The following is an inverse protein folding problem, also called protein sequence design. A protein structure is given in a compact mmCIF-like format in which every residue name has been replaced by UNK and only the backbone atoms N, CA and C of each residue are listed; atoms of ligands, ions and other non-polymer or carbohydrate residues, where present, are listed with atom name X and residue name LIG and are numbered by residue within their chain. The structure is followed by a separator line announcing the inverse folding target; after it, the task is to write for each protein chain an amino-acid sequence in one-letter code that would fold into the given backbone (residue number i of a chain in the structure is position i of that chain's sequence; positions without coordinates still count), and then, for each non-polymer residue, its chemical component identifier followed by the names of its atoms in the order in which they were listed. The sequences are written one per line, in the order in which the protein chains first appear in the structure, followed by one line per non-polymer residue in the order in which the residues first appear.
data_IF_240385466235
#
_entry.id   IF_240385466235
#
_cell.length_a   1.000
_cell.length_b   1.000
_cell.length_c   1.000
_cell.angle_alpha   90.00
_cell.angle_beta   90.00
_cell.angle_gamma   90.00
#
_symmetry.space_group_name_H-M   'P 1'
#
loop_
_entity.id
_entity.type
_entity.pdbx_description
1 polymer ?
#
# COMPACT_ATOMS: atom_id res chain seq x y z
N UNK A 1 17.39 -2.74 -35.02
CA UNK A 1 17.58 -1.73 -33.69
C UNK A 1 16.25 -1.87 -32.34
N UNK A 2 17.03 -2.62 -31.31
CA UNK A 2 16.14 -2.92 -30.24
C UNK A 2 16.00 -1.83 -29.33
N UNK A 3 14.92 -1.05 -29.26
CA UNK A 3 14.54 -0.71 -27.88
C UNK A 3 14.84 -0.96 -26.75
N UNK A 4 16.23 -0.30 -26.19
CA UNK A 4 16.50 -0.44 -24.54
C UNK A 4 15.17 0.49 -24.00
N UNK A 5 14.60 0.06 -23.37
CA UNK A 5 13.33 1.22 -22.86
C UNK A 5 13.52 0.41 -20.94
N UNK A 6 14.55 0.26 -20.54
CA UNK A 6 14.70 0.17 -19.19
C UNK A 6 14.83 1.32 -18.73
N UNK A 7 13.15 1.80 -18.43
CA UNK A 7 13.05 3.47 -17.40
C UNK A 7 13.44 3.00 -16.28
N UNK A 8 13.77 3.74 -16.14
CA UNK A 8 14.71 3.04 -14.02
C UNK A 8 13.15 3.45 -13.35
N UNK A 9 13.33 2.60 -12.82
CA UNK A 9 12.04 2.09 -10.94
C UNK A 9 12.80 2.72 -10.30
N UNK A 10 12.85 3.90 -10.33
CA UNK A 10 13.18 4.72 -8.38
C UNK A 10 12.54 4.46 -7.71
N UNK A 11 13.67 3.37 -6.99
CA UNK A 11 13.04 2.95 -5.69
C UNK A 11 13.10 4.21 -4.71
N UNK A 12 11.95 4.73 -4.33
CA UNK A 12 11.47 5.62 -3.55
C UNK A 12 11.84 4.54 -1.98
N UNK A 13 12.60 5.38 -1.20
CA UNK A 13 12.65 4.36 0.17
C UNK A 13 10.88 4.68 0.81
N UNK A 14 10.76 4.02 0.68
CA UNK A 14 9.65 3.57 1.53
C UNK A 14 9.61 3.92 3.80
N UNK A 15 9.13 4.96 3.41
CA UNK A 15 8.82 5.31 4.80
C UNK A 15 8.47 4.01 5.88
N UNK A 16 9.00 3.18 6.94
CA UNK A 16 8.44 2.06 7.62
C UNK A 16 7.04 2.44 7.88
N UNK A 17 6.37 1.87 7.30
CA UNK A 17 4.55 1.90 7.25
C UNK A 17 4.00 0.78 8.90
N UNK A 18 5.25 0.37 9.61
CA UNK A 18 5.25 -0.41 10.67
C UNK A 18 6.10 0.41 11.43
N UNK A 19 5.84 0.97 12.51
CA UNK A 19 6.55 1.80 13.29
C UNK A 19 7.87 1.14 14.28
N UNK A 20 8.14 -0.47 13.60
CA UNK A 20 9.44 -1.03 13.86
C UNK A 20 10.37 -0.71 13.32
N UNK A 21 11.50 -0.13 14.01
CA UNK A 21 13.03 -0.04 14.05
C UNK A 21 14.01 -1.06 13.82
N UNK A 22 14.98 -1.50 13.42
CA UNK A 22 16.35 -2.44 13.79
C UNK A 22 16.48 -1.96 14.84
N UNK A 23 16.64 -3.08 15.57
CA UNK A 23 17.10 -2.85 16.63
C UNK A 23 18.50 -2.42 17.36
N UNK A 24 19.64 -2.27 15.24
CA UNK A 24 21.02 -2.45 15.77
C UNK A 24 20.71 -1.06 14.16
N UNK A 25 21.64 -0.07 14.55
CA UNK A 25 21.70 0.97 12.94
C UNK A 25 22.47 -0.13 12.37
N UNK A 26 21.30 0.35 11.19
CA UNK A 26 22.05 0.15 9.59
C UNK A 26 23.91 0.34 9.10
N UNK A 27 24.27 -0.74 9.99
CA UNK A 27 25.63 -0.60 9.07
C UNK A 27 25.65 -0.73 7.69
N UNK A 28 26.49 0.14 6.72
CA UNK A 28 26.19 0.50 5.33
C UNK A 28 26.79 -0.63 4.48
N UNK A 29 25.81 -1.62 4.34
CA UNK A 29 26.52 -3.16 3.68
C UNK A 29 26.40 -4.10 4.25
N UNK A 30 25.58 -4.27 5.62
CA UNK A 30 25.09 -5.39 6.44
C UNK A 30 23.57 -5.43 6.76
N UNK A 31 22.57 -4.70 6.25
CA UNK A 31 21.52 -5.11 6.20
C UNK A 31 20.93 -6.62 5.23
N UNK A 32 21.27 -7.66 6.28
CA UNK A 32 20.54 -8.74 6.10
C UNK A 32 20.16 -9.00 7.43
N UNK A 33 19.12 -8.14 7.70
CA UNK A 33 18.19 -8.77 8.20
C UNK A 33 17.30 -9.46 7.48
N UNK A 34 16.82 -10.92 7.89
CA UNK A 34 16.28 -11.44 7.16
C UNK A 34 14.93 -11.52 6.92
N UNK A 35 14.87 -10.66 6.31
CA UNK A 35 13.38 -9.97 5.27
C UNK A 35 14.31 -10.91 3.68
N UNK A 36 13.85 -12.11 3.49
CA UNK A 36 14.32 -13.03 2.75
C UNK A 36 13.62 -12.39 1.70
N UNK A 37 14.23 -11.84 1.02
CA UNK A 37 13.49 -10.51 -0.51
C UNK A 37 12.93 -11.85 -1.52
N UNK A 38 12.11 -12.91 -1.22
CA UNK A 38 11.32 -13.81 -1.57
C UNK A 38 10.58 -13.12 -3.18
N UNK A 39 10.99 -13.34 -4.33
CA UNK A 39 10.98 -13.11 -5.09
C UNK A 39 9.46 -13.59 -5.53
N UNK A 40 8.61 -13.29 -4.81
CA UNK A 40 7.28 -14.08 -5.01
C UNK A 40 6.91 -13.17 -6.41
N UNK A 41 6.75 -13.67 -7.77
CA UNK A 41 6.22 -13.42 -8.42
C UNK A 41 4.60 -13.36 -8.45
N UNK A 42 4.16 -13.88 -7.29
CA UNK A 42 2.51 -13.89 -6.67
C UNK A 42 2.76 -12.56 -5.66
N UNK A 43 2.77 -11.65 -5.81
CA UNK A 43 2.92 -10.29 -5.10
C UNK A 43 2.00 -10.42 -3.59
N UNK A 44 2.77 -9.48 -2.78
CA UNK A 44 2.21 -9.32 -1.27
C UNK A 44 1.08 -8.80 -1.29
N UNK A 45 0.46 -8.42 -2.08
CA UNK A 45 -0.58 -7.80 -2.62
C UNK A 45 -1.45 -8.47 -2.62
N UNK A 46 -1.66 -10.24 -2.91
CA UNK A 46 -2.73 -10.86 -2.84
C UNK A 46 -2.94 -11.08 -1.69
N UNK A 47 -2.02 -11.11 -0.80
CA UNK A 47 -2.05 -11.83 1.13
C UNK A 47 -2.92 -10.04 1.24
N UNK A 48 -2.61 -9.05 1.38
CA UNK A 48 -3.61 -7.92 1.54
C UNK A 48 -4.49 -8.05 1.19
N UNK A 49 -4.94 -8.22 -0.45
CA UNK A 49 -6.34 -8.44 -0.31
C UNK A 49 -7.31 -9.11 -0.41
N UNK A 50 -6.50 -10.27 0.31
CA UNK A 50 -7.25 -12.10 0.97
C UNK A 50 -7.16 -11.50 2.15
N UNK A 51 -6.87 -10.54 3.11
CA UNK A 51 -6.75 -10.14 4.23
C UNK A 51 -8.53 -9.62 4.25
N UNK A 52 -8.87 -8.49 3.83
CA UNK A 52 -9.48 -7.65 3.39
C UNK A 52 -11.18 -8.16 2.61
N UNK A 53 -10.57 -9.26 1.97
CA UNK A 53 -12.26 -10.10 1.29
C UNK A 53 -12.34 -10.97 2.49
N UNK A 54 -11.51 -11.57 3.26
CA UNK A 54 -11.53 -12.77 4.45
C UNK A 54 -12.64 -12.28 5.09
N UNK A 55 -12.53 -10.83 5.99
CA UNK A 55 -13.47 -10.47 6.57
C UNK A 55 -14.91 -10.29 5.88
N UNK A 56 -15.14 -9.66 4.72
CA UNK A 56 -16.49 -9.90 3.91
C UNK A 56 -16.75 -11.10 3.77
N UNK A 57 -16.31 -11.98 3.75
CA UNK A 57 -16.63 -13.25 3.43
C UNK A 57 -17.05 -14.11 4.52
N UNK A 58 -16.04 -14.01 5.47
CA UNK A 58 -16.63 -14.06 7.07
C UNK A 58 -18.47 -13.49 7.13
N UNK A 59 -18.51 -12.18 7.39
CA UNK A 59 -19.42 -11.74 7.41
C UNK A 59 -20.89 -11.90 6.44
N UNK A 60 -20.30 -12.23 5.75
CA UNK A 60 -21.84 -12.80 4.64
C UNK A 60 -21.90 -13.77 4.97
N UNK A 61 -21.12 -14.79 4.84
CA UNK A 61 -21.37 -16.57 5.61
C UNK A 61 -21.97 -16.61 7.04
N UNK A 62 -21.85 -15.29 8.15
CA UNK A 62 -22.51 -15.23 9.29
C UNK A 62 -23.63 -14.98 9.22
N UNK A 63 -24.23 -14.05 8.40
CA UNK A 63 -25.50 -13.65 8.19
C UNK A 63 -25.92 -14.92 7.59
N UNK A 64 -25.56 -15.67 6.57
CA UNK A 64 -26.48 -16.94 6.00
C UNK A 64 -26.70 -18.07 7.63
N UNK A 65 -25.52 -18.17 8.10
CA UNK A 65 -25.49 -18.72 9.19
C UNK A 65 -26.43 -18.77 10.09
N UNK A 66 -27.05 -17.38 10.51
CA UNK A 66 -27.74 -16.95 11.35
C UNK A 66 -27.18 -16.74 12.70
N UNK A 67 -25.94 -16.22 12.92
CA UNK A 67 -24.98 -16.41 13.69
C UNK A 67 -24.68 -14.83 14.00
N UNK A 68 -25.19 -14.02 13.23
CA UNK A 68 -24.86 -12.58 13.31
C UNK A 68 -25.87 -11.61 12.43
N UNK A 69 -26.00 -10.68 13.21
CA UNK A 69 -27.13 -9.98 13.10
C UNK A 69 -26.75 -8.25 13.28
N UNK A 70 -26.07 -7.50 12.90
CA UNK A 70 -25.82 -6.17 13.02
C UNK A 70 -26.94 -5.13 13.85
N UNK A 71 -27.84 -5.65 14.21
CA UNK A 71 -28.84 -5.18 14.98
C UNK A 71 -29.06 -5.65 16.18
N UNK A 72 -28.21 -6.84 16.69
CA UNK A 72 -28.62 -7.69 17.78
C UNK A 72 -26.70 -7.81 18.32
N UNK A 73 -26.83 -6.68 19.51
CA UNK A 73 -25.61 -6.60 20.20
C UNK A 73 -24.78 -7.99 20.57
N UNK A 74 -26.30 -9.03 20.85
CA UNK A 74 -25.72 -10.10 21.88
C UNK A 74 -25.42 -10.97 20.54
N UNK A 75 -24.98 -11.24 19.31
CA UNK A 75 -24.88 -11.97 18.18
C UNK A 75 -23.59 -11.05 17.87
N UNK A 76 -22.63 -10.48 18.20
CA UNK A 76 -21.12 -9.93 17.51
C UNK A 76 -20.22 -10.79 16.65
N UNK A 77 -20.15 -9.93 15.33
CA UNK A 77 -19.44 -10.27 14.24
C UNK A 77 -17.96 -11.47 14.60
N UNK A 78 -17.14 -11.14 15.68
CA UNK A 78 -15.97 -12.22 16.47
C UNK A 78 -16.38 -13.06 16.99
N UNK A 79 -17.54 -13.17 17.13
CA UNK A 79 -18.12 -14.92 17.81
C UNK A 79 -18.86 -15.43 17.24
N UNK A 80 -18.99 -15.70 16.03
CA UNK A 80 -19.94 -16.45 14.49
C UNK A 80 -19.06 -17.47 14.47
N UNK A 81 -19.51 -18.44 14.64
CA UNK A 81 -19.80 -20.06 14.37
C UNK A 81 -20.26 -20.08 12.75
N UNK A 82 -19.42 -20.74 11.92
CA UNK A 82 -20.02 -21.42 10.45
C UNK A 82 -20.34 -22.24 10.42
N UNK A 83 -19.74 -23.43 11.43
CA UNK A 83 -19.48 -24.55 11.73
C UNK A 83 -21.00 -25.42 11.36
N UNK A 84 -21.10 -26.14 10.68
CA UNK A 84 -22.28 -27.17 10.75
C UNK A 84 -23.14 -26.59 9.54
N UNK A 85 -23.20 -25.02 8.83
CA UNK A 85 -23.93 -24.33 8.45
C UNK A 85 -23.77 -24.53 7.20
N UNK A 86 -25.59 -26.01 6.52
CA UNK A 86 -25.38 -25.84 5.07
C UNK A 86 -26.05 -24.36 4.19
N UNK A 87 -26.76 -23.87 4.91
CA UNK A 87 -26.70 -22.77 4.49
C UNK A 87 -25.22 -21.27 3.82
N UNK A 88 -24.24 -21.29 4.54
CA UNK A 88 -23.26 -20.70 4.78
C UNK A 88 -22.26 -21.45 3.74
N UNK A 89 -21.91 -22.73 3.75
CA UNK A 89 -21.43 -23.99 3.00
C UNK A 89 -22.16 -23.45 1.48
N UNK A 90 -23.42 -24.15 1.29
CA UNK A 90 -23.94 -23.52 0.02
C UNK A 90 -23.43 -22.54 -0.70
N UNK A 91 -23.73 -21.61 -0.46
CA UNK A 91 -23.28 -20.12 -0.64
C UNK A 91 -22.02 -19.78 -0.87
N UNK A 92 -20.98 -20.58 -0.46
CA UNK A 92 -19.06 -20.47 -0.41
C UNK A 92 -19.43 -21.30 -1.70
N UNK A 93 -19.83 -22.34 -1.95
CA UNK A 93 -19.96 -23.32 -2.71
C UNK A 93 -20.08 -22.69 -4.02
N UNK A 94 -21.71 -22.14 -4.17
CA UNK A 94 -21.56 -21.36 -5.66
C UNK A 94 -20.64 -20.29 -6.23
N UNK A 95 -19.55 -19.63 -4.78
CA UNK A 95 -19.23 -18.59 -5.12
C UNK A 95 -17.75 -19.45 -6.00
N UNK A 96 -17.54 -20.49 -4.84
CA UNK A 96 -16.15 -21.02 -4.75
C UNK A 96 -16.46 -21.53 -6.83
N UNK A 97 -17.61 -22.39 -7.33
CA UNK A 97 -18.20 -23.18 -8.41
C UNK A 97 -17.65 -22.26 -9.64
N UNK A 98 -17.54 -20.72 -9.38
CA UNK A 98 -17.62 -19.64 -10.09
C UNK A 98 -16.28 -19.99 -11.15
N UNK A 99 -14.91 -19.79 -10.78
CA UNK A 99 -13.94 -20.35 -10.35
C UNK A 99 -13.08 -19.04 -11.06
N UNK A 100 -12.76 -19.23 -12.01
CA UNK A 100 -11.99 -18.04 -12.91
C UNK A 100 -12.88 -17.72 -14.20
N UNK A 101 -14.39 -18.09 -14.26
CA UNK A 101 -15.16 -18.01 -15.20
C UNK A 101 -15.89 -16.65 -15.32
N UNK A 102 -15.92 -16.07 -14.11
CA UNK A 102 -15.80 -14.63 -13.89
C UNK A 102 -15.63 -13.81 -13.44
N UNK A 103 -15.43 -12.41 -13.89
CA UNK A 103 -14.47 -11.51 -12.77
C UNK A 103 -14.89 -11.40 -11.85
N UNK A 104 -13.96 -11.22 -10.93
CA UNK A 104 -13.82 -11.09 -9.59
C UNK A 104 -14.78 -10.21 -8.75
N UNK A 105 -15.51 -9.42 -9.11
CA UNK A 105 -16.59 -9.02 -8.52
C UNK A 105 -18.19 -9.47 -8.53
N UNK A 106 -18.36 -10.36 -9.58
CA UNK A 106 -19.08 -11.14 -9.54
C UNK A 106 -19.13 -12.43 -8.92
N UNK A 107 -18.17 -12.96 -8.83
CA UNK A 107 -17.84 -13.45 -7.59
C UNK A 107 -17.96 -13.20 -6.37
N UNK A 108 -17.69 -12.28 -5.57
CA UNK A 108 -18.17 -11.74 -4.77
C UNK A 108 -19.09 -11.47 -4.24
N UNK A 109 -20.06 -10.72 -5.34
CA UNK A 109 -21.61 -10.39 -4.94
C UNK A 109 -22.27 -11.75 -5.46
N UNK A 110 -22.33 -12.48 -5.54
CA UNK A 110 -22.65 -14.12 -5.31
C UNK A 110 -22.28 -14.37 -4.28
N UNK A 111 -21.57 -14.52 -2.68
CA UNK A 111 -21.36 -14.67 -2.01
C UNK A 111 -21.86 -13.47 -1.08
N UNK A 112 -21.61 -12.05 -1.09
CA UNK A 112 -21.79 -11.09 -0.56
C UNK A 112 -22.72 -9.72 -0.57
N UNK A 113 -23.10 -10.07 -1.72
CA UNK A 113 -24.29 -9.08 -2.25
C UNK A 113 -23.50 -8.02 -2.49
N UNK A 114 -22.56 -7.41 -2.47
CA UNK A 114 -21.38 -6.66 -2.80
C UNK A 114 -20.47 -6.57 -3.76
N UNK A 115 -19.90 -5.93 -4.99
CA UNK A 115 -18.91 -6.26 -5.67
C UNK A 115 -17.72 -5.35 -5.63
N UNK A 116 -17.86 -4.63 -4.49
CA UNK A 116 -16.41 -3.78 -4.39
C UNK A 116 -16.28 -4.25 -2.93
N UNK A 117 -14.55 -3.83 -2.80
CA UNK A 117 -13.95 -4.24 -1.10
C UNK A 117 -14.16 -3.34 -0.54
N UNK A 118 -15.15 -3.96 0.83
CA UNK A 118 -15.41 -3.19 2.08
C UNK A 118 -14.06 -3.39 2.93
N UNK A 119 -13.06 -2.77 3.76
CA UNK A 119 -12.62 -2.25 4.83
C UNK A 119 -13.37 -2.39 5.82
N UNK A 120 -14.37 -1.82 5.95
CA UNK A 120 -15.00 -1.06 7.43
C UNK A 120 -15.69 -2.63 7.87
N UNK A 121 -15.73 -3.49 7.41
CA UNK A 121 -16.07 -5.43 7.99
C UNK A 121 -14.78 -5.24 8.88
N UNK A 122 -13.46 -5.28 8.52
CA UNK A 122 -12.41 -5.85 9.64
C UNK A 122 -12.79 -4.66 10.65
N UNK A 123 -12.67 -3.00 10.27
CA UNK A 123 -13.13 -2.70 11.90
C UNK A 123 -13.86 -2.86 12.58
N UNK A 124 -15.47 -3.47 11.99
CA UNK A 124 -16.35 -3.83 12.62
C UNK A 124 -16.00 -5.11 13.48
N UNK A 125 -15.17 -6.22 13.12
CA UNK A 125 -14.94 -7.00 13.46
C UNK A 125 -13.98 -7.14 14.84
N UNK A 126 -13.04 -5.87 14.92
CA UNK A 126 -12.58 -5.59 15.82
C UNK A 126 -12.79 -4.31 16.69
N UNK A 127 -14.13 -3.88 16.69
CA UNK A 127 -14.88 -2.58 17.18
C UNK A 127 -14.47 -3.09 18.79
N UNK A 128 -14.87 -3.91 19.62
CA UNK A 128 -14.62 -4.46 20.95
C UNK A 128 -13.48 -4.02 21.14
N UNK A 129 -12.08 -4.52 20.40
CA UNK A 129 -11.18 -4.86 20.71
C UNK A 129 -10.44 -2.94 20.58
N UNK A 130 -10.74 -2.03 19.68
CA UNK A 130 -10.76 -0.80 19.35
C UNK A 130 -11.38 0.13 20.50
N UNK A 131 -12.00 -0.52 21.12
CA UNK A 131 -12.91 0.56 22.54
C UNK A 131 -11.71 0.29 23.49
N UNK A 132 -11.60 -0.72 23.82
CA UNK A 132 -10.66 -1.96 25.44
C UNK A 132 -9.56 -0.76 25.14
N UNK A 133 -8.99 -0.81 23.90
CA UNK A 133 -7.41 -0.52 23.73
C UNK A 133 -7.33 0.67 23.39
N UNK A 134 -8.66 1.92 23.48
CA UNK A 134 -8.48 3.73 23.78
C UNK A 134 -8.94 3.69 25.14
N UNK A 135 -9.46 3.45 25.74
CA UNK A 135 -9.97 3.08 26.93
C UNK A 135 -8.54 2.99 27.84
N UNK A 136 -7.79 1.68 27.80
CA UNK A 136 -6.91 1.53 28.20
C UNK A 136 -5.69 1.85 27.84
N UNK A 137 -5.18 2.76 26.90
CA UNK A 137 -4.21 3.77 26.69
C UNK A 137 -4.34 5.01 26.74
N UNK A 138 -5.62 5.76 27.04
CA UNK A 138 -5.87 6.82 28.23
C UNK A 138 -5.70 6.72 29.48
N UNK A 139 -6.07 5.61 30.14
CA UNK A 139 -5.61 4.98 31.89
C UNK A 139 -4.54 5.09 31.94
N UNK A 140 -3.58 4.51 30.80
CA UNK A 140 -1.72 4.22 30.98
C UNK A 140 -1.39 5.60 30.55
N UNK A 141 -2.18 6.46 29.78
CA UNK A 141 -1.52 7.73 29.20
C UNK A 141 -0.02 7.21 28.24
N UNK A 142 -0.26 6.03 27.31
CA UNK A 142 0.30 5.67 26.49
C UNK A 142 0.62 6.38 25.47
N UNK A 143 1.57 6.64 24.67
CA UNK A 143 2.14 7.85 23.31
C UNK A 143 1.51 6.41 22.75
N UNK A 144 1.30 7.06 21.56
CA UNK A 144 0.30 6.26 20.52
C UNK A 144 0.71 7.20 19.20
N UNK A 145 1.83 6.39 18.39
CA UNK A 145 2.63 7.01 17.22
C UNK A 145 3.93 6.96 17.88
N UNK A 146 5.20 7.00 16.65
CA UNK A 146 6.30 6.65 16.57
C UNK A 146 6.93 8.17 16.07
N UNK A 147 7.70 8.13 16.51
CA UNK A 147 8.82 9.18 15.90
C UNK A 147 9.70 9.09 14.76
N UNK A 148 9.54 9.99 13.82
CA UNK A 148 10.27 9.49 12.29
C UNK A 148 11.44 9.97 12.97
N UNK A 149 12.52 9.33 12.22
CA UNK A 149 13.43 9.42 11.67
C UNK A 149 13.65 10.50 10.19
N UNK A 150 13.49 11.42 11.08
CA UNK A 150 13.42 12.23 9.32
C UNK A 150 14.20 12.26 8.59
N UNK A 151 15.32 11.64 9.14
CA UNK A 151 16.43 11.74 7.94
C UNK A 151 16.43 10.29 6.60
N UNK A 152 15.56 9.53 7.59
CA UNK A 152 15.14 8.07 6.42
C UNK A 152 13.80 8.75 5.31
N UNK A 153 13.01 9.58 5.54
CA UNK A 153 12.27 9.98 4.78
C UNK A 153 12.24 11.28 4.30
N UNK A 154 12.84 12.05 4.82
CA UNK A 154 13.18 13.34 3.48
C UNK A 154 13.66 13.23 2.30
N UNK A 155 13.09 13.98 1.23
CA UNK A 155 13.79 14.04 -0.24
C UNK A 155 14.72 14.51 -0.35
N UNK A 156 14.87 15.23 0.51
CA UNK A 156 16.60 16.19 0.75
C UNK A 156 17.61 15.60 0.87
N UNK A 157 17.88 14.03 1.21
CA UNK A 157 19.26 13.29 1.79
C UNK A 157 19.79 13.08 0.02
N UNK A 158 19.17 13.23 -1.01
CA UNK A 158 19.68 13.08 -2.23
C UNK A 158 20.62 13.96 -3.10
N UNK A 159 20.55 15.38 -2.15
CA UNK A 159 21.67 16.38 -3.13
C UNK A 159 22.86 17.07 -2.18
N UNK A 160 23.58 16.54 -1.49
CA UNK A 160 24.06 17.08 -0.51
C UNK A 160 25.45 16.07 -0.16
N UNK A 161 26.09 15.64 -1.48
CA UNK A 161 27.39 14.73 -1.20
C UNK A 161 27.67 15.08 -2.84
N UNK A 162 27.88 15.68 -3.14
CA UNK A 162 28.61 16.07 -4.89
C UNK A 162 29.00 17.31 -4.95
N UNK A 163 30.00 17.84 -3.71
CA UNK A 163 30.55 18.88 -4.21
C UNK A 163 32.13 18.16 -3.62
N UNK A 164 32.63 17.91 -4.85
CA UNK A 164 33.21 17.99 -5.31
C UNK A 164 33.70 18.85 -6.05
N UNK A 165 35.13 19.59 -5.72
CA UNK A 165 35.45 20.66 -6.33
C UNK A 165 35.86 20.64 -8.04
N UNK A 166 35.25 21.53 -8.94
CA UNK A 166 35.30 21.95 -10.26
C UNK A 166 36.07 22.95 -10.18
N UNK A 167 37.54 22.62 -10.10
CA UNK A 167 38.57 23.33 -10.84
C UNK A 167 38.27 24.02 -12.34
N UNK A 168 37.73 25.38 -12.61
CA UNK A 168 37.70 25.64 -13.59
C UNK A 168 38.66 25.36 -14.78
N UNK A 169 38.24 25.00 -15.98
CA UNK A 169 38.64 25.15 -16.96
C UNK A 169 37.85 24.49 -18.14
N UNK A 170 36.75 24.95 -18.89
CA UNK A 170 36.31 24.98 -20.46
C UNK A 170 35.57 25.75 -21.00
N UNK A 171 36.15 26.42 -21.59
CA UNK A 171 36.17 27.40 -22.81
C UNK A 171 34.90 26.79 -23.62
N UNK A 172 33.75 27.74 -24.00
CA UNK A 172 32.54 26.86 -24.57
C UNK A 172 32.41 27.82 -26.00
N UNK A 173 33.01 27.00 -26.86
CA UNK A 173 32.82 26.92 -27.90
C UNK A 173 31.08 26.52 -28.43
N UNK A 174 30.52 27.81 -28.22
CA UNK A 174 29.14 27.48 -28.91
C UNK A 174 29.10 28.52 -30.31
N UNK A 175 28.44 27.34 -31.30
CA UNK A 175 28.33 27.85 -32.75
C UNK A 175 26.35 28.80 -32.24
N UNK A 176 26.79 29.58 -32.63
CA UNK A 176 25.65 31.50 -33.03
C UNK A 176 24.47 30.66 -33.23
N UNK A 177 23.19 31.28 -32.67
CA UNK A 177 22.04 31.63 -33.83
C UNK A 177 22.48 33.32 -34.61
N UNK A 178 22.98 33.08 -35.84
CA UNK A 178 23.23 34.38 -36.53
C UNK A 178 21.58 34.70 -37.26
N UNK A 179 20.36 34.61 -36.44
CA UNK A 179 19.31 34.86 -36.70
C UNK A 179 18.88 36.07 -36.03
N UNK A 180 19.08 36.78 -35.08
CA UNK A 180 18.74 37.74 -34.45
C UNK A 180 19.36 38.88 -34.58
N UNK A 181 20.65 38.95 -35.25
CA UNK A 181 21.54 40.25 -35.76
C UNK A 181 20.69 40.70 -36.97
N UNK A 182 20.02 40.00 -37.68
CA UNK A 182 19.68 40.42 -39.10
C UNK A 182 18.35 41.19 -38.96
N UNK A 183 17.49 40.91 -37.92
CA UNK A 183 16.56 41.71 -37.49
C UNK A 183 16.53 43.17 -36.79
N UNK A 184 17.72 43.10 -36.26
CA UNK A 184 18.20 44.99 -35.81
C UNK A 184 18.84 45.61 -37.02
N UNK A 185 19.02 45.08 -38.54
CA UNK A 185 19.92 45.93 -39.26
C UNK A 185 18.73 46.51 -40.48
N UNK A 186 17.44 45.65 -40.53
CA UNK A 186 16.45 46.02 -41.24
C UNK A 186 15.93 47.26 -41.09
N UNK A 187 15.33 47.50 -39.66
CA UNK A 187 14.64 48.87 -38.93
C UNK A 187 15.52 50.03 -39.05
N UNK A 188 16.38 50.66 -39.45
CA UNK A 188 16.96 51.44 -39.44
C UNK A 188 17.69 51.92 -41.25
N UNK A 189 17.47 51.59 -42.26
CA UNK A 189 17.40 52.39 -43.14
C UNK A 189 15.61 52.29 -43.71
N UNK A 190 14.95 53.23 -43.10
CA UNK A 190 13.84 54.13 -43.59
C UNK A 190 14.04 55.85 -43.09
#
# INVERSE_FOLDING_TARGET
MTLTLVQSITFQPTCPTSGEQPGTPAVPGEDQGVRVKVSLQAGLSGYFVSFVVQFQFHKALCMKAGEYDPLNASMPLHKCDIYQSTEAGNALGDMLQMGSSKEWPDAMEALTGGREMDASVIREYFKPLEMWLKENNEKHGEFIGWESDETYCSSEGMSEKATGEPTSAASCCSPVPLLLLLVALFSLRH
#
